data_IF_116363819379
#
_entry.id   IF_116363819379
#
_cell.length_a   1.000
_cell.length_b   1.000
_cell.length_c   1.000
_cell.angle_alpha   90.00
_cell.angle_beta   90.00
_cell.angle_gamma   90.00
#
_symmetry.space_group_name_H-M   'P 1'
#
loop_
_entity.id
_entity.type
_entity.pdbx_description
1 polymer ?
#
# COMPACT_ATOMS: atom_id res chain seq x y z
N UNK A 1 -2.78 21.03 -0.52
CA UNK A 1 -1.73 20.09 -0.75
C UNK A 1 -1.92 19.00 0.06
N UNK A 2 -2.38 18.25 0.89
CA UNK A 2 -2.80 16.86 0.85
C UNK A 2 -3.88 16.09 0.14
N UNK A 3 -4.99 17.24 0.23
CA UNK A 3 -5.93 16.77 -0.21
C UNK A 3 -6.13 16.71 -2.14
N UNK A 4 -4.89 17.43 -2.25
CA UNK A 4 -4.30 17.32 -4.33
C UNK A 4 -3.66 16.11 -4.37
N UNK A 5 -3.06 15.56 -3.64
CA UNK A 5 -2.11 14.74 -3.66
C UNK A 5 -2.94 13.01 -3.51
N UNK A 6 -3.88 13.46 -2.45
CA UNK A 6 -4.98 11.94 -2.00
C UNK A 6 -5.97 11.75 -3.23
N UNK A 7 -6.23 12.86 -4.30
CA UNK A 7 -7.09 12.86 -5.55
C UNK A 7 -6.49 12.52 -6.81
N UNK A 8 -5.42 13.19 -6.34
CA UNK A 8 -3.57 12.25 -7.66
C UNK A 8 -3.86 11.04 -7.41
N UNK A 9 -3.08 10.46 -6.22
CA UNK A 9 -3.20 9.51 -5.81
C UNK A 9 -4.31 8.06 -6.63
N UNK A 10 -5.93 9.06 -6.11
CA UNK A 10 -7.27 8.46 -6.33
C UNK A 10 -7.13 7.99 -8.24
N UNK A 11 -6.69 9.10 -8.41
CA UNK A 11 -6.70 9.33 -10.29
C UNK A 11 -5.60 8.31 -10.76
N UNK A 12 -4.46 7.82 -10.32
CA UNK A 12 -3.53 7.56 -10.63
C UNK A 12 -3.76 6.28 -10.64
N UNK A 13 -4.56 5.69 -9.08
CA UNK A 13 -5.28 4.56 -9.25
C UNK A 13 -5.92 4.11 -10.64
N UNK A 14 -7.17 4.86 -10.33
CA UNK A 14 -7.93 4.56 -11.39
C UNK A 14 -8.04 3.83 -12.42
N UNK A 15 -6.19 4.66 -12.82
CA UNK A 15 -5.98 4.93 -14.19
C UNK A 15 -5.41 3.54 -14.30
N UNK A 16 -4.57 2.55 -13.55
CA UNK A 16 -3.59 1.80 -13.27
C UNK A 16 -4.61 0.11 -13.79
N UNK A 17 -3.89 0.03 -15.20
CA UNK A 17 -4.18 -1.73 -15.10
C UNK A 17 -4.51 -2.81 -14.48
N UNK A 18 -3.76 -2.72 -13.24
CA UNK A 18 -4.00 -3.69 -12.06
C UNK A 18 -5.29 -3.70 -11.50
N UNK A 19 -5.54 -2.38 -11.15
CA UNK A 19 -6.67 -2.02 -10.36
C UNK A 19 -7.84 -2.84 -10.95
N UNK A 20 -8.18 -2.32 -12.64
CA UNK A 20 -9.22 -2.53 -13.37
C UNK A 20 -9.30 -4.07 -13.34
N UNK A 21 -8.43 -4.87 -13.49
CA UNK A 21 -8.30 -6.02 -13.13
C UNK A 21 -8.88 -6.98 -12.05
N UNK A 22 -8.73 -6.03 -10.99
CA UNK A 22 -8.79 -6.42 -9.51
C UNK A 22 -10.17 -6.00 -9.26
N UNK A 23 -11.14 -4.88 -9.68
CA UNK A 23 -12.49 -4.75 -9.64
C UNK A 23 -13.28 -5.38 -10.25
N UNK A 24 -12.71 -6.06 -11.52
CA UNK A 24 -13.49 -6.93 -12.36
C UNK A 24 -13.90 -7.78 -11.15
N UNK A 25 -13.61 -8.34 -10.05
CA UNK A 25 -13.91 -9.43 -9.25
C UNK A 25 -15.15 -9.11 -7.86
N UNK A 26 -16.19 -9.53 -7.69
CA UNK A 26 -17.05 -8.43 -7.07
C UNK A 26 -16.67 -8.59 -5.69
N UNK A 27 -16.03 -9.64 -5.22
CA UNK A 27 -15.01 -9.21 -3.63
C UNK A 27 -14.35 -8.14 -3.39
N UNK A 28 -14.08 -7.81 -4.58
CA UNK A 28 -12.94 -6.66 -4.62
C UNK A 28 -13.41 -5.19 -3.36
N UNK A 29 -12.66 -5.01 -2.32
CA UNK A 29 -12.66 -4.20 -1.51
C UNK A 29 -11.79 -2.85 -2.01
N UNK A 30 -12.37 -1.48 -1.69
CA UNK A 30 -11.44 -0.50 -1.64
C UNK A 30 -11.13 0.36 -0.67
N UNK A 31 -10.15 0.85 0.09
CA UNK A 31 -10.48 1.39 1.62
C UNK A 31 -8.55 2.57 1.37
N UNK A 32 -8.70 2.71 2.44
CA UNK A 32 -7.59 4.03 2.66
C UNK A 32 -6.45 3.70 3.87
N UNK A 33 -5.48 3.15 3.43
CA UNK A 33 -4.30 2.57 4.58
C UNK A 33 -4.09 1.25 4.18
N UNK A 34 -2.91 0.60 4.83
CA UNK A 34 -3.33 -1.02 4.02
C UNK A 34 -3.57 -1.39 5.90
N UNK A 35 -2.97 -1.35 7.01
CA UNK A 35 -3.55 -1.82 8.12
C UNK A 35 -5.26 -1.36 8.31
N UNK A 36 -5.89 -1.86 8.73
CA UNK A 36 -7.03 -1.40 9.59
C UNK A 36 -7.14 -1.33 11.49
N UNK A 37 -6.17 -0.20 11.33
CA UNK A 37 -5.96 0.02 12.93
C UNK A 37 -6.93 1.05 13.59
N UNK A 38 -7.60 0.31 14.68
CA UNK A 38 -8.13 1.40 16.07
C UNK A 38 -7.44 2.80 15.97
N UNK A 39 -8.42 4.00 16.05
CA UNK A 39 -7.43 5.44 16.39
C UNK A 39 -6.70 5.21 17.33
N UNK A 40 -6.77 4.16 18.84
CA UNK A 40 -6.46 4.52 19.82
C UNK A 40 -4.78 3.71 19.80
N UNK A 41 -4.71 2.99 18.59
CA UNK A 41 -3.52 1.97 17.99
C UNK A 41 -2.49 2.54 17.06
N UNK A 42 -3.43 3.69 17.20
CA UNK A 42 -2.31 4.29 15.43
C UNK A 42 -1.01 5.13 16.24
N UNK A 43 -0.96 5.45 16.73
CA UNK A 43 0.02 5.96 17.73
C UNK A 43 1.87 5.16 17.58
N UNK A 44 1.04 3.87 17.95
CA UNK A 44 2.21 3.08 18.08
C UNK A 44 2.42 2.35 16.50
N UNK A 45 1.91 3.27 15.29
CA UNK A 45 2.48 2.54 14.17
C UNK A 45 3.21 3.20 13.44
N UNK A 46 4.12 2.28 13.19
CA UNK A 46 5.55 3.37 12.08
C UNK A 46 5.04 3.67 10.90
N UNK A 47 4.16 3.24 10.59
CA UNK A 47 3.52 3.88 8.99
C UNK A 47 2.67 5.18 8.98
N UNK A 48 1.98 4.82 10.09
CA UNK A 48 1.27 6.11 10.79
C UNK A 48 1.77 6.95 11.38
N UNK A 49 2.98 6.92 11.45
CA UNK A 49 3.66 7.95 12.71
C UNK A 49 5.09 8.68 12.35
N UNK A 50 5.88 7.74 12.20
CA UNK A 50 7.54 8.09 12.25
C UNK A 50 7.48 8.45 10.96
N UNK A 51 6.48 7.60 9.89
CA UNK A 51 6.72 7.59 8.41
C UNK A 51 5.85 8.78 7.21
N UNK A 52 5.30 9.24 8.52
CA UNK A 52 3.81 9.75 8.02
C UNK A 52 4.33 11.63 8.25
N UNK A 53 3.37 12.31 7.14
CA UNK A 53 3.48 13.42 7.67
C UNK A 53 3.87 14.22 6.23
N UNK A 54 4.29 15.76 6.44
CA UNK A 54 4.74 16.42 4.68
C UNK A 54 6.22 15.63 4.45
N UNK A 55 6.52 15.60 3.38
CA UNK A 55 7.10 14.76 2.75
C UNK A 55 8.02 13.90 3.07
N UNK A 56 6.97 13.00 3.48
CA UNK A 56 7.39 11.43 3.71
C UNK A 56 5.87 10.39 2.88
N UNK A 57 5.00 9.75 3.68
CA UNK A 57 4.15 9.44 3.26
C UNK A 57 2.80 10.50 4.12
N UNK A 58 3.15 11.73 2.96
CA UNK A 58 1.87 12.37 3.29
C UNK A 58 0.21 12.54 3.19
N UNK A 59 0.48 11.28 2.65
CA UNK A 59 -1.69 10.91 2.54
C UNK A 59 -1.50 9.30 2.75
N UNK A 60 -2.53 9.05 3.49
CA UNK A 60 -3.13 6.88 3.47
C UNK A 60 -3.05 6.66 1.89
N UNK A 61 -2.46 5.40 1.80
CA UNK A 61 -2.52 4.69 0.56
C UNK A 61 -3.86 4.39 0.49
N UNK A 62 -3.80 4.51 -1.28
CA UNK A 62 -5.24 3.71 -1.72
C UNK A 62 -5.10 2.28 -2.14
N UNK A 63 -5.73 1.85 -1.14
CA UNK A 63 -5.67 0.10 -1.04
C UNK A 63 -6.68 -0.44 -2.32
N UNK A 64 -6.84 -1.29 -2.83
CA UNK A 64 -7.98 -2.42 -3.03
C UNK A 64 -7.37 -3.81 -2.75
N UNK A 65 -8.17 -4.79 -2.52
CA UNK A 65 -7.59 -6.18 -2.46
C UNK A 65 -9.24 -7.15 -2.67
N UNK A 66 -8.79 -8.22 -3.20
CA UNK A 66 -9.67 -8.99 -3.15
C UNK A 66 -9.12 -10.29 -2.04
N UNK A 67 -10.18 -10.85 -1.27
CA UNK A 67 -9.87 -12.03 -0.59
C UNK A 67 -9.64 -13.55 -0.93
N UNK A 68 -10.79 -13.74 -1.92
CA UNK A 68 -10.88 -14.73 -2.91
C UNK A 68 -9.48 -15.05 -3.83
N UNK A 69 -9.08 -14.11 -4.15
CA UNK A 69 -7.60 -13.72 -5.39
C UNK A 69 -6.81 -13.99 -4.66
N UNK A 70 -6.35 -13.70 -3.16
CA UNK A 70 -5.25 -13.44 -2.34
C UNK A 70 -4.66 -12.22 -2.99
N UNK A 71 -5.24 -11.22 -3.26
CA UNK A 71 -4.46 -9.85 -4.29
C UNK A 71 -4.67 -8.78 -3.35
N UNK A 72 -3.62 -7.82 -3.25
CA UNK A 72 -4.09 -7.01 -2.46
C UNK A 72 -2.95 -5.89 -3.39
N UNK A 73 -3.80 -4.53 -4.12
CA UNK A 73 -2.32 -3.18 -4.40
C UNK A 73 -3.23 -2.26 -3.91
N UNK A 74 -2.03 -1.86 -3.75
CA UNK A 74 -2.03 -0.76 -3.08
C UNK A 74 -0.52 0.71 -3.33
N UNK A 75 -1.55 1.65 -3.80
CA UNK A 75 -1.07 3.02 -4.44
C UNK A 75 -0.55 3.32 -3.03
N UNK A 76 0.86 4.30 -3.10
CA UNK A 76 1.66 5.28 -2.67
C UNK A 76 2.44 6.53 -3.39
N UNK A 77 1.98 7.45 -2.74
CA UNK A 77 2.90 8.63 -3.38
C UNK A 77 4.09 8.61 -1.73
N UNK A 78 5.49 8.97 -2.62
CA UNK A 78 6.56 8.48 -1.92
C UNK A 78 7.56 9.72 -1.64
N UNK A 79 7.64 10.65 -0.40
CA UNK A 79 8.00 12.17 -0.40
C UNK A 79 9.59 12.03 -0.55
N UNK A 80 10.12 13.62 -0.91
CA UNK A 80 11.48 13.28 -0.66
C UNK A 80 12.33 12.98 0.85
N UNK A 81 11.62 13.47 1.59
CA UNK A 81 12.42 12.72 3.27
C UNK A 81 12.38 11.43 3.24
N UNK A 82 11.90 10.51 2.45
CA UNK A 82 12.20 9.26 2.22
C UNK A 82 13.13 8.86 1.85
N UNK A 83 13.96 9.62 0.93
CA UNK A 83 15.38 9.12 0.55
C UNK A 83 16.47 8.83 1.20
N UNK A 84 16.66 7.87 0.84
CA UNK A 84 17.84 7.18 1.32
C UNK A 84 19.70 7.86 0.63
N UNK A 85 19.23 7.83 -0.51
CA UNK A 85 20.26 8.95 -1.02
C UNK A 85 19.58 10.20 -2.07
N UNK A 86 20.84 10.89 -2.62
CA UNK A 86 19.98 11.98 -3.24
C UNK A 86 18.90 11.59 -4.60
N UNK A 87 17.46 11.90 -3.88
CA UNK A 87 16.36 11.96 -5.10
C UNK A 87 16.11 10.33 -5.22
N UNK A 88 16.69 8.85 -4.83
CA UNK A 88 16.23 7.90 -4.61
C UNK A 88 15.29 7.84 -3.09
N UNK A 89 14.33 7.39 -3.01
CA UNK A 89 14.09 6.53 -1.99
C UNK A 89 14.73 4.81 -1.43
N UNK A 90 14.29 5.82 -0.06
CA UNK A 90 15.52 4.39 0.76
C UNK A 90 15.23 3.12 0.59
N UNK A 91 16.20 1.83 0.45
CA UNK A 91 15.66 0.96 0.20
C UNK A 91 14.87 -0.15 1.48
N UNK A 92 15.33 0.79 2.87
CA UNK A 92 14.65 -0.18 3.73
C UNK A 92 13.37 0.41 3.81
N UNK A 93 12.63 1.71 3.47
CA UNK A 93 11.15 1.85 3.01
C UNK A 93 10.35 0.80 2.59
N UNK A 94 11.02 0.32 1.13
CA UNK A 94 10.05 -1.00 0.43
C UNK A 94 10.48 -1.71 1.24
N UNK A 95 11.36 -2.44 1.94
CA UNK A 95 10.70 -3.32 2.74
C UNK A 95 9.78 -3.27 3.41
N UNK A 96 9.80 -2.23 4.52
CA UNK A 96 8.31 -1.71 4.95
C UNK A 96 6.74 -1.69 4.08
N UNK A 97 6.92 -1.28 3.04
CA UNK A 97 5.81 -1.61 2.47
C UNK A 97 5.48 -2.61 1.72
N UNK A 98 6.30 -3.36 1.48
CA UNK A 98 6.27 -4.64 0.87
C UNK A 98 5.81 -5.98 2.27
N UNK A 99 6.74 -5.22 3.30
CA UNK A 99 6.14 -6.76 4.62
C UNK A 99 4.57 -5.67 4.71
N UNK A 100 4.38 -4.66 5.35
CA UNK A 100 2.90 -4.53 5.50
C UNK A 100 1.64 -5.17 4.26
N UNK A 101 1.74 -4.62 3.19
CA UNK A 101 1.14 -5.30 1.98
C UNK A 101 0.97 -6.84 2.00
N UNK A 102 1.95 -7.58 2.39
CA UNK A 102 2.10 -8.94 1.85
C UNK A 102 1.77 -9.61 3.57
N UNK A 103 1.66 -8.84 4.38
CA UNK A 103 1.23 -9.18 5.99
C UNK A 103 -0.56 -8.88 5.81
N UNK A 104 -0.69 -7.85 5.18
CA UNK A 104 -2.34 -7.59 5.37
C UNK A 104 -2.88 -8.96 4.60
N UNK A 105 -2.98 -8.78 3.06
CA UNK A 105 -3.19 -9.89 1.90
C UNK A 105 -3.75 -11.33 2.85
N UNK A 106 -2.45 -11.58 3.93
CA UNK A 106 -2.68 -13.05 4.46
C UNK A 106 -3.37 -13.58 5.63
N UNK A 107 -3.80 -11.89 6.17
CA UNK A 107 -4.89 -11.89 7.44
C UNK A 107 -6.29 -12.68 6.74
N UNK A 108 -6.89 -12.59 6.22
CA UNK A 108 -8.15 -12.72 5.20
C UNK A 108 -8.08 -14.72 5.19
N UNK A 109 -6.71 -15.45 5.12
CA UNK A 109 -6.55 -16.83 5.31
C UNK A 109 -5.93 -17.35 6.13
N UNK A 110 -5.77 -16.41 7.65
CA UNK A 110 -5.88 -17.20 8.37
C UNK A 110 -6.87 -17.25 9.68
N UNK A 111 -7.10 -18.44 10.18
CA UNK A 111 -8.34 -18.46 10.71
C UNK A 111 -8.72 -17.51 12.01
N UNK A 112 -7.71 -16.74 12.49
CA UNK A 112 -7.94 -16.28 13.18
C UNK A 112 -7.87 -14.13 13.52
N UNK A 113 -7.42 -14.56 11.90
CA UNK A 113 -6.99 -12.85 11.48
C UNK A 113 -5.46 -12.56 11.34
N UNK A 114 -4.73 -12.91 12.45
CA UNK A 114 -3.02 -12.79 12.78
C UNK A 114 -2.17 -13.54 12.09
N UNK A 115 -1.08 -12.38 11.31
CA UNK A 115 -0.06 -12.95 10.76
C UNK A 115 0.66 -12.78 10.90
N UNK A 116 2.36 -13.57 10.98
CA UNK A 116 3.50 -12.54 11.46
C UNK A 116 4.56 -13.20 10.70
N UNK A 117 5.36 -11.66 10.46
CA UNK A 117 6.34 -12.59 8.95
C UNK A 117 7.74 -13.09 9.89
N UNK A 118 7.76 -14.60 9.04
CA UNK A 118 8.37 -14.99 9.50
C UNK A 118 10.51 -14.97 8.44
N UNK A 119 10.04 -14.91 7.44
CA UNK A 119 11.25 -14.69 6.54
C UNK A 119 10.71 -13.43 5.42
N UNK A 120 11.70 -12.17 4.94
CA UNK A 120 11.10 -11.18 3.83
C UNK A 120 12.36 -11.32 3.05
N UNK A 121 12.52 -11.73 1.78
CA UNK A 121 13.49 -12.17 0.85
C UNK A 121 13.15 -10.97 -0.33
N UNK A 122 14.50 -10.08 -0.33
CA UNK A 122 14.01 -8.63 -1.31
C UNK A 122 15.00 -8.33 -2.40
N UNK A 123 15.07 -8.38 -3.55
CA UNK A 123 15.39 -8.28 -4.63
C UNK A 123 15.11 -6.64 -5.03
N UNK A 124 16.33 -5.99 -5.40
CA UNK A 124 16.29 -4.32 -5.85
C UNK A 124 16.54 -4.46 -7.17
N UNK A 125 15.39 -4.11 -7.75
CA UNK A 125 15.88 -4.17 -9.55
C UNK A 125 16.00 -2.90 -10.38
N UNK A 126 15.17 -1.76 -9.72
CA UNK A 126 16.02 -0.14 -10.33
C UNK A 126 15.75 1.22 -9.18
N UNK A 127 15.92 2.07 -9.43
CA UNK A 127 16.28 3.18 -8.09
C UNK A 127 14.51 3.75 -8.52
N UNK A 128 13.78 3.58 -6.90
CA UNK A 128 12.51 4.02 -6.91
C UNK A 128 12.88 5.82 -6.61
N UNK A 129 12.44 7.20 -7.65
CA UNK A 129 12.94 8.41 -7.27
C UNK A 129 11.95 8.32 -5.93
N UNK A 130 12.40 9.68 -5.59
CA UNK A 130 11.32 10.23 -4.69
C UNK A 130 10.34 11.82 -4.79
N UNK A 131 9.71 11.61 -4.54
CA UNK A 131 8.38 12.40 -4.99
C UNK A 131 7.62 11.88 -5.96
N UNK A 132 7.63 10.64 -6.00
CA UNK A 132 6.44 9.56 -7.12
C UNK A 132 5.56 8.80 -6.29
N UNK A 133 4.69 8.63 -7.70
CA UNK A 133 3.67 7.57 -6.99
C UNK A 133 3.69 5.93 -7.34
N UNK A 134 4.35 4.97 -6.85
CA UNK A 134 4.26 3.66 -6.97
C UNK A 134 2.92 2.64 -6.56
N UNK A 135 3.48 1.33 -7.09
CA UNK A 135 2.09 0.08 -6.91
C UNK A 135 2.55 -0.28 -5.94
N UNK A 136 2.52 -0.99 -4.80
CA UNK A 136 2.47 -2.34 -4.47
C UNK A 136 1.71 -4.07 -4.81
N UNK A 137 2.08 -4.41 -5.39
CA UNK A 137 1.29 -5.84 -5.76
C UNK A 137 2.02 -6.84 -5.19
N UNK A 138 0.57 -6.96 -4.06
CA UNK A 138 1.07 -8.69 -3.38
C UNK A 138 -0.06 -9.47 -3.83
N UNK A 139 0.24 -10.97 -4.00
CA UNK A 139 -0.04 -11.92 -4.27
C UNK A 139 0.12 -13.24 -3.35
N UNK A 140 -0.52 -13.60 -2.63
CA UNK A 140 -0.54 -15.29 -2.36
C UNK A 140 -0.39 -16.08 -3.30
N UNK A 141 0.91 -16.80 -3.08
CA UNK A 141 1.16 -17.86 -3.90
C UNK A 141 0.61 -19.24 -3.45
N UNK A 142 0.60 -19.40 -1.84
CA UNK A 142 -0.04 -20.68 -1.78
C UNK A 142 -0.69 -20.45 -0.05
N UNK A 143 -1.33 -21.40 0.87
CA UNK A 143 -1.22 -21.51 2.13
C UNK A 143 -1.33 -23.08 2.10
N UNK A 144 -0.72 -23.27 3.55
CA UNK A 144 -0.66 -24.86 4.18
C UNK A 144 -0.75 -24.64 5.64
N UNK A 145 -1.76 -25.22 6.16
CA UNK A 145 -2.52 -25.17 7.60
C UNK A 145 -2.03 -23.63 8.04
N UNK A 146 -1.07 -23.49 8.90
CA UNK A 146 -0.69 -22.25 9.65
C UNK A 146 0.09 -21.22 8.71
N UNK A 147 0.87 -21.67 7.53
CA UNK A 147 1.90 -20.91 6.58
C UNK A 147 1.71 -19.96 5.55
N UNK A 148 1.95 -18.86 5.04
CA UNK A 148 1.09 -18.50 4.12
C UNK A 148 2.50 -17.61 3.04
N UNK A 149 2.58 -18.19 2.19
CA UNK A 149 3.61 -17.15 1.08
C UNK A 149 3.45 -16.58 -0.15
N UNK A 150 3.92 -15.45 -0.12
CA UNK A 150 3.36 -14.31 -0.84
C UNK A 150 4.93 -14.27 -1.53
N UNK A 151 4.02 -13.33 -2.99
CA UNK A 151 5.15 -12.76 -3.84
C UNK A 151 4.24 -11.20 -3.85
N UNK A 152 5.48 -10.02 -3.90
CA UNK A 152 5.42 -8.91 -4.04
C UNK A 152 5.83 -8.20 -5.10
N UNK A 153 5.52 -6.91 -5.29
CA UNK A 153 6.84 -6.14 -6.28
C UNK A 153 6.12 -4.74 -6.10
N UNK A 154 7.41 -3.91 -6.13
CA UNK A 154 7.09 -2.29 -6.10
C UNK A 154 7.20 -1.66 -7.50
N UNK A 155 6.32 -1.03 -8.00
CA UNK A 155 6.72 -1.00 -9.59
C UNK A 155 5.57 0.36 -10.05
N UNK A 156 6.13 0.95 -10.99
CA UNK A 156 5.27 2.29 -12.05
C UNK A 156 3.93 2.15 -11.80
N UNK A 157 2.89 2.43 -11.45
CA UNK A 157 1.62 2.36 -11.61
C UNK A 157 1.26 1.88 -13.24
N UNK A 158 1.63 2.41 -13.97
CA UNK A 158 1.75 1.74 -15.37
C UNK A 158 2.20 0.55 -15.67
N UNK A 159 2.96 -0.12 -14.77
CA UNK A 159 3.52 -1.26 -14.43
C UNK A 159 4.44 -1.34 -15.75
N UNK A 160 4.78 -0.32 -15.79
CA UNK A 160 6.35 -0.26 -17.04
C UNK A 160 7.71 -0.69 -16.37
N UNK A 161 7.77 -0.55 -14.86
CA UNK A 161 9.32 -0.67 -14.19
C UNK A 161 8.80 -1.28 -13.15
N UNK A 162 9.40 -2.84 -13.05
CA UNK A 162 9.66 -3.24 -11.63
C UNK A 162 10.82 -2.72 -10.72
N UNK A 163 10.65 -1.74 -9.84
CA UNK A 163 11.38 -1.57 -8.95
C UNK A 163 12.06 -2.19 -7.79
N UNK A 164 11.13 -3.47 -7.26
CA UNK A 164 11.80 -3.80 -6.21
C UNK A 164 10.50 -5.47 -6.31
N UNK A 165 11.37 -6.21 -6.19
CA UNK A 165 10.32 -7.62 -5.96
C UNK A 165 10.56 -8.50 -4.90
N UNK A 166 9.76 -9.28 -3.95
CA UNK A 166 10.16 -9.80 -2.69
C UNK A 166 9.68 -11.30 -2.78
N UNK A 167 9.64 -11.98 -2.10
CA UNK A 167 9.17 -13.04 -1.51
C UNK A 167 9.07 -13.32 -0.08
N UNK A 168 8.10 -13.50 0.33
CA UNK A 168 7.70 -14.14 1.67
C UNK A 168 7.15 -14.77 2.42
N UNK A 169 6.98 -15.46 3.79
CA UNK A 169 6.75 -16.76 4.47
C UNK A 169 6.39 -15.96 5.70
N UNK A 170 4.85 -15.64 5.89
CA UNK A 170 4.04 -15.41 6.87
C UNK A 170 3.73 -16.82 7.65
N UNK A 171 3.16 -16.86 9.41
CA UNK A 171 2.34 -17.73 9.77
C UNK A 171 1.64 -17.20 10.77
N UNK A 172 1.05 -17.82 11.10
CA UNK A 172 -0.53 -17.67 11.98
C UNK A 172 0.77 -18.18 13.26
N UNK A 173 0.66 -17.58 14.44
CA UNK A 173 1.37 -17.42 15.73
C UNK A 173 0.06 -18.62 16.65
N UNK A 174 1.07 -19.41 16.99
CA UNK A 174 -0.19 -20.51 17.83
C UNK A 174 -1.03 -19.47 18.86
N UNK A 175 -0.49 -18.63 19.80
CA UNK A 175 -0.75 -17.61 20.64
C UNK A 175 -2.34 -16.96 19.97
N UNK A 176 -2.53 -17.11 18.61
CA UNK A 176 -3.53 -16.31 17.98
C UNK A 176 -4.75 -16.75 18.50
N UNK A 177 -4.69 -18.05 18.61
CA UNK A 177 -5.97 -18.66 19.12
C UNK A 177 -6.48 -18.74 20.71
N UNK A 178 -5.39 -18.48 21.35
CA UNK A 178 -5.41 -18.08 22.62
C UNK A 178 -6.41 -16.69 23.09
N UNK A 179 -5.97 -15.75 22.08
CA UNK A 179 -6.01 -14.26 22.19
C UNK A 179 -7.47 -14.28 21.63
N UNK A 180 -8.05 -14.99 20.51
CA UNK A 180 -9.28 -14.80 19.64
C UNK A 180 -10.16 -15.50 20.89
N UNK A 181 -9.58 -16.72 21.79
CA UNK A 181 -10.88 -17.03 22.75
C UNK A 181 -10.94 -16.37 23.75
N UNK A 182 -10.06 -15.44 24.47
CA UNK A 182 -9.93 -14.20 25.30
C UNK A 182 -11.03 -13.56 24.33
N UNK A 183 -10.52 -13.33 23.49
CA UNK A 183 -11.71 -11.75 23.45
C UNK A 183 -13.08 -12.29 23.39
N UNK A 184 -13.39 -13.47 22.97
CA UNK A 184 -14.19 -14.37 22.71
C UNK A 184 -15.36 -14.85 24.25
N UNK A 185 -14.40 -15.30 24.63
CA UNK A 185 -15.16 -15.45 26.65
C UNK A 185 -15.25 -13.60 26.89
N UNK A 186 -14.36 -12.73 27.00
CA UNK A 186 -14.70 -11.35 27.46
C UNK A 186 -16.06 -10.60 26.58
N UNK A 187 -16.32 -11.30 24.96
CA UNK A 187 -17.22 -10.49 24.57
C UNK A 187 -19.33 -11.38 24.83
N UNK A 188 -19.32 -11.29 25.87
CA UNK A 188 -20.64 -11.12 26.18
C UNK A 188 -20.71 -9.65 25.84
N UNK A 189 -20.06 -8.91 25.73
CA UNK A 189 -19.84 -7.50 25.65
C UNK A 189 -19.26 -7.06 24.32
N UNK A 190 -19.64 -6.40 23.53
CA UNK A 190 -19.52 -5.93 21.96
C UNK A 190 -18.38 -6.86 20.90
N UNK A 191 -18.90 -7.36 20.11
CA UNK A 191 -18.34 -7.59 18.93
C UNK A 191 -18.25 -6.33 17.94
N UNK A 192 -16.76 -5.93 17.73
CA UNK A 192 -16.44 -5.30 16.89
C UNK A 192 -16.07 -5.25 16.00
N UNK A 193 -16.46 -6.31 14.61
CA UNK A 193 -16.51 -6.62 13.38
C UNK A 193 -15.78 -5.35 13.10
N UNK A 194 -14.75 -4.71 12.85
CA UNK A 194 -14.44 -3.50 12.32
C UNK A 194 -14.90 -3.51 10.81
N UNK A 195 -16.27 -3.77 10.41
CA UNK A 195 -16.63 -3.44 8.75
C UNK A 195 -15.89 -2.15 8.45
N UNK A 196 -14.80 -2.27 7.71
CA UNK A 196 -14.17 -1.31 7.04
C UNK A 196 -15.07 -0.86 5.89
N UNK A 197 -16.04 0.55 6.03
CA UNK A 197 -16.80 1.16 5.12
C UNK A 197 -16.31 1.26 4.12
N UNK A 198 -16.55 0.94 2.85
CA UNK A 198 -16.06 0.32 1.23
C UNK A 198 -15.99 2.27 0.88
N UNK A 199 -15.38 3.00 0.38
CA UNK A 199 -15.25 3.99 -0.37
C UNK A 199 -16.39 4.36 -1.19
N UNK A 200 -17.36 5.50 -0.83
CA UNK A 200 -18.20 5.71 -2.11
C UNK A 200 -18.09 6.31 -3.08
N UNK A 201 -18.48 5.08 -4.32
CA UNK A 201 -18.63 5.30 -5.39
C UNK A 201 -18.76 6.53 -6.33
N UNK A 202 -17.30 7.65 -6.34
CA UNK A 202 -17.74 8.86 -7.23
C UNK A 202 -18.15 8.26 -8.82
N UNK A 203 -19.30 8.54 -9.45
CA UNK A 203 -19.90 8.61 -10.53
C UNK A 203 -19.20 9.49 -11.73
N UNK A 204 -18.17 8.70 -12.55
CA UNK A 204 -17.67 9.55 -12.93
C UNK A 204 -18.33 10.09 -14.55
N UNK A 205 -19.36 11.06 -13.97
CA UNK A 205 -20.38 11.82 -14.76
C UNK A 205 -20.09 13.21 -14.64
N UNK A 206 -19.80 14.09 -13.88
CA UNK A 206 -19.96 15.32 -13.45
C UNK A 206 -18.41 15.83 -13.13
N UNK A 207 -17.44 15.52 -14.26
CA UNK A 207 -16.33 16.74 -14.51
C UNK A 207 -16.18 17.28 -15.86
N UNK A 208 -17.06 17.69 -16.29
CA UNK A 208 -16.98 18.35 -17.69
C UNK A 208 -17.99 19.68 -17.48
N UNK A 209 -17.17 20.83 -17.19
CA UNK A 209 -17.24 22.14 -17.46
C UNK A 209 -17.44 22.87 -16.95
N UNK A 210 -16.37 24.07 -16.55
CA UNK A 210 -15.79 25.74 -16.44
C UNK A 210 -14.39 25.00 -15.54
N UNK A 211 -13.79 26.39 -16.38
CA UNK A 211 -13.26 27.19 -17.11
C UNK A 211 -11.90 27.24 -16.69
N UNK A 212 -11.09 27.73 -18.04
CA UNK A 212 -9.80 28.45 -18.71
C UNK A 212 -9.98 29.74 -17.79
N UNK A 213 -8.97 30.23 -17.22
CA UNK A 213 -8.23 31.48 -17.17
C UNK A 213 -6.64 31.13 -16.73
N UNK A 214 -5.64 32.32 -17.08
CA UNK A 214 -4.51 31.62 -17.70
C UNK A 214 -3.86 32.28 -16.32
N UNK A 215 -3.10 32.20 -15.75
CA UNK A 215 -1.25 33.41 -15.71
C UNK A 215 0.12 32.26 -15.88
N UNK A 216 0.95 32.70 -16.73
CA UNK A 216 1.96 32.49 -16.78
C UNK A 216 3.30 33.00 -16.03
N UNK A 217 3.99 32.07 -15.11
CA UNK A 217 5.31 32.29 -14.36
C UNK A 217 6.33 31.57 -14.85
N UNK A 218 7.08 31.94 -15.60
CA UNK A 218 8.53 31.48 -16.19
C UNK A 218 9.22 30.70 -14.68
N UNK A 219 9.28 29.45 -14.78
CA UNK A 219 9.99 28.95 -13.81
C UNK A 219 11.10 28.74 -15.01
N UNK A 220 12.64 28.77 -14.10
CA UNK A 220 14.16 28.70 -14.44
C UNK A 220 13.72 27.09 -14.22
N UNK A 221 14.77 26.58 -15.65
CA UNK A 221 15.35 25.32 -15.72
C UNK A 221 16.53 24.99 -15.08
N UNK A 222 16.13 24.46 -13.66
CA UNK A 222 17.70 23.82 -12.74
C UNK A 222 17.74 22.85 -14.36
N UNK A 223 18.97 22.34 -15.19
CA UNK A 223 19.40 21.09 -15.74
C UNK A 223 19.93 20.27 -14.50
N UNK A 224 18.88 19.03 -14.14
CA UNK A 224 19.56 17.87 -13.87
C UNK A 224 20.49 17.46 -14.43
N UNK A 225 21.55 16.89 -14.16
CA UNK A 225 23.02 16.22 -14.33
C UNK A 225 22.31 15.46 -14.65
N UNK A 226 22.83 14.33 -15.80
CA UNK A 226 22.76 13.04 -16.23
C UNK A 226 22.96 11.84 -15.13
N UNK A 227 21.60 10.83 -14.29
CA UNK A 227 22.41 10.17 -13.32
C UNK A 227 23.39 9.24 -14.45
N UNK A 228 24.34 8.62 -14.08
CA UNK A 228 24.97 7.45 -14.87
C UNK A 228 24.39 6.14 -14.52
N UNK A 229 23.79 4.94 -15.45
CA UNK A 229 23.32 4.04 -15.21
C UNK A 229 24.06 3.43 -14.38
N UNK A 230 23.26 3.18 -13.04
CA UNK A 230 23.95 2.11 -12.14
C UNK A 230 22.56 0.83 -12.44
N UNK A 231 23.68 -0.05 -13.24
CA UNK A 231 22.71 -1.20 -13.53
C UNK A 231 23.43 -1.96 -12.09
N UNK A 232 22.49 -2.39 -11.06
CA UNK A 232 22.51 -3.05 -10.01
C UNK A 232 22.37 -4.50 -10.48
#
# INVERSE_FOLDING_TARGET
>A
MTTDLEASMAATAINSPALQRLLAFPDCKQFRGVLATAPENQADQLTFTTLAGPGKISCPPYVATSNEKGELLAFYHLGSQLAGHAGICHGGLSAVLLDECMGRVCFARFANGVGVTVKLDISYRAPIPVDSMVLVAAKIEKVEGRKAWVKATIQDPEESTVFVEAEALFIEPKWAREMSNTLQNSSMTARQSIDIKPLSIPNSAAASSRLFQTSSTSLRTQTLLPIPNMVV
#
